data_IF_452281067697
#
_entry.id   IF_452281067697
#
_cell.length_a   1.000
_cell.length_b   1.000
_cell.length_c   1.000
_cell.angle_alpha   90.00
_cell.angle_beta   90.00
_cell.angle_gamma   90.00
#
_symmetry.space_group_name_H-M   'P 1'
#
loop_
_entity.id
_entity.type
_entity.pdbx_description
1 polymer ?
#
# COMPACT_ATOMS: atom_id res chain seq x y z
N UNK A 1 -17.51 -15.07 3.20
CA UNK A 1 -17.10 -13.96 3.57
C UNK A 1 -16.74 -13.13 2.74
N UNK A 2 -17.02 -11.99 3.03
CA UNK A 2 -16.64 -10.25 2.09
C UNK A 2 -15.52 -10.25 2.72
N UNK A 3 -14.86 -9.55 1.22
CA UNK A 3 -13.30 -8.34 2.02
C UNK A 3 -13.76 -7.19 1.49
N UNK A 4 -13.44 -6.03 2.27
CA UNK A 4 -13.14 -4.95 2.08
C UNK A 4 -11.78 -4.45 1.88
N UNK A 5 -11.68 -3.78 0.71
CA UNK A 5 -10.23 -4.11 0.26
C UNK A 5 -9.73 -2.14 -0.04
N UNK A 6 -9.08 -1.79 1.20
CA UNK A 6 -8.60 -0.22 1.59
C UNK A 6 -7.11 -0.30 0.85
N UNK A 7 -6.67 0.69 0.17
CA UNK A 7 -5.53 1.47 -0.69
C UNK A 7 -5.33 1.87 0.06
N UNK A 8 -3.89 2.33 0.44
CA UNK A 8 -2.79 2.87 1.36
C UNK A 8 -1.81 3.47 0.33
N UNK A 9 -1.61 4.39 -0.45
CA UNK A 9 -0.60 4.83 -1.57
C UNK A 9 -0.13 6.00 -0.94
N UNK A 10 0.73 6.09 -1.78
CA UNK A 10 1.82 7.82 -1.34
C UNK A 10 3.12 7.58 -1.65
N UNK A 11 4.07 8.59 -1.69
CA UNK A 11 5.00 8.39 -2.00
C UNK A 11 6.06 7.90 -0.85
N UNK A 12 6.98 7.04 -1.44
CA UNK A 12 8.26 6.39 -0.50
C UNK A 12 8.43 7.51 0.63
N UNK A 13 8.68 7.21 1.61
CA UNK A 13 8.85 7.93 2.90
C UNK A 13 7.78 8.59 3.24
N UNK A 14 6.82 8.38 2.83
CA UNK A 14 5.45 8.80 3.32
C UNK A 14 4.77 9.08 4.54
N UNK A 15 4.97 7.58 5.14
CA UNK A 15 4.23 7.44 6.33
C UNK A 15 3.65 6.03 5.96
N UNK A 16 2.72 5.52 4.58
CA UNK A 16 2.23 4.88 4.27
C UNK A 16 2.44 3.36 5.35
N UNK A 17 3.49 2.52 5.39
CA UNK A 17 3.59 1.73 6.40
C UNK A 17 3.56 1.90 7.96
N UNK A 18 3.19 2.70 8.24
CA UNK A 18 3.28 3.51 9.54
C UNK A 18 1.65 3.47 9.59
N UNK A 19 0.80 3.83 8.83
CA UNK A 19 -0.57 4.53 8.78
C UNK A 19 -1.32 2.62 8.48
N UNK A 20 -1.00 1.90 7.66
CA UNK A 20 -1.35 0.61 7.53
C UNK A 20 -1.24 -0.29 8.75
N UNK A 21 -0.04 -0.21 9.49
CA UNK A 21 0.10 -0.72 10.41
C UNK A 21 -0.52 -0.43 11.99
N UNK A 22 -0.90 0.47 11.81
CA UNK A 22 -1.51 1.37 12.86
C UNK A 22 -3.26 1.08 12.70
N UNK A 23 -3.26 1.10 11.55
CA UNK A 23 -4.99 0.67 11.21
C UNK A 23 -4.93 -1.15 11.51
N UNK A 24 -4.15 -1.92 11.16
CA UNK A 24 -4.43 -3.20 11.34
C UNK A 24 -4.42 -3.69 12.79
N UNK A 25 -3.38 -3.00 13.28
CA UNK A 25 -3.85 -2.97 15.16
C UNK A 25 -5.02 -2.50 15.63
N UNK A 26 -5.49 -1.94 14.45
CA UNK A 26 -6.56 -1.13 15.52
C UNK A 26 -8.30 -2.10 14.92
N UNK A 27 -7.81 -2.55 13.73
CA UNK A 27 -9.14 -3.23 13.33
C UNK A 27 -9.44 -4.81 13.27
N UNK A 28 -9.64 -5.30 13.96
CA UNK A 28 -10.04 -6.88 13.94
C UNK A 28 -10.23 -7.52 12.92
N UNK A 29 -9.87 -8.67 12.58
CA UNK A 29 -9.97 -9.34 11.41
C UNK A 29 -9.31 -8.44 10.11
N UNK A 30 -7.99 -7.52 9.76
CA UNK A 30 -8.10 -7.03 9.24
C UNK A 30 -6.07 -7.96 8.71
N UNK A 31 -5.90 -7.43 7.53
CA UNK A 31 -4.09 -8.07 7.16
C UNK A 31 -3.95 -7.14 5.95
N UNK A 32 -3.07 -7.12 5.90
CA UNK A 32 -1.41 -6.51 5.45
C UNK A 32 -1.46 -6.49 3.86
N UNK A 33 -1.04 -6.17 3.05
CA UNK A 33 -0.34 -6.91 1.37
C UNK A 33 0.74 -5.68 1.23
N UNK A 34 2.12 -5.31 1.12
CA UNK A 34 2.27 -4.52 1.15
C UNK A 34 3.40 -4.99 -0.65
N UNK A 35 3.52 -3.76 -1.16
CA UNK A 35 3.82 -3.68 -2.47
C UNK A 35 5.02 -3.85 -2.67
N UNK A 36 5.83 -3.19 -1.37
CA UNK A 36 7.38 -3.35 -1.35
C UNK A 36 7.68 -5.12 -1.11
N UNK A 37 7.18 -5.55 -0.76
CA UNK A 37 7.15 -7.45 -0.42
C UNK A 37 7.58 -8.23 -2.19
N UNK A 38 6.81 -7.78 -3.39
CA UNK A 38 7.09 -8.05 -4.90
C UNK A 38 8.19 -7.45 -5.31
N UNK A 39 8.82 -6.72 -5.13
CA UNK A 39 10.09 -6.19 -5.80
C UNK A 39 10.84 -7.69 -6.43
N UNK A 40 11.01 -7.10 -7.65
CA UNK A 40 11.95 -8.34 -8.59
C UNK A 40 13.29 -8.06 -7.89
N UNK A 41 14.16 -9.59 -8.36
CA UNK A 41 15.30 -9.13 -8.21
C UNK A 41 16.07 -8.25 -8.61
N UNK A 42 17.59 -7.86 -7.84
CA UNK A 42 18.01 -6.64 -8.67
C UNK A 42 18.69 -6.79 -9.62
N UNK A 43 18.97 -7.58 -10.04
CA UNK A 43 19.66 -8.39 -11.11
C UNK A 43 18.77 -8.07 -12.73
N UNK A 44 17.18 -8.02 -12.60
CA UNK A 44 16.30 -8.41 -13.49
C UNK A 44 15.74 -6.88 -13.81
N UNK A 45 15.84 -5.73 -12.74
CA UNK A 45 15.48 -4.42 -12.18
C UNK A 45 15.55 -3.68 -13.54
N UNK A 46 15.16 -3.15 -14.67
CA UNK A 46 15.36 -2.73 -15.93
C UNK A 46 15.85 -0.99 -15.30
N UNK A 47 17.64 -0.98 -15.86
CA UNK A 47 18.40 0.10 -16.21
C UNK A 47 18.48 1.37 -16.98
N UNK A 48 18.65 1.90 -17.02
CA UNK A 48 18.33 3.46 -17.55
C UNK A 48 19.03 4.05 -18.45
N UNK A 49 20.05 4.58 -19.63
CA UNK A 49 20.37 4.85 -19.90
C UNK A 49 21.98 5.95 -19.44
N UNK A 50 21.49 6.40 -17.91
CA UNK A 50 22.57 6.58 -17.15
C UNK A 50 23.03 5.32 -16.38
N UNK A 51 22.53 4.61 -16.36
CA UNK A 51 22.28 3.16 -15.47
C UNK A 51 22.07 3.11 -14.26
N UNK A 52 21.03 3.71 -14.14
CA UNK A 52 19.96 4.05 -12.87
C UNK A 52 19.30 2.98 -12.70
N UNK A 53 19.04 1.91 -12.04
CA UNK A 53 17.73 1.32 -11.76
C UNK A 53 16.61 1.60 -11.79
N UNK A 54 15.76 1.22 -11.97
CA UNK A 54 14.53 1.44 -12.13
C UNK A 54 13.31 0.98 -11.27
N UNK A 55 13.92 1.40 -10.12
CA UNK A 55 12.96 1.06 -8.99
C UNK A 55 11.68 1.35 -8.71
N UNK A 56 11.27 2.33 -9.44
CA UNK A 56 10.00 3.34 -8.95
C UNK A 56 9.34 3.07 -10.41
N UNK A 57 9.04 2.27 -11.17
CA UNK A 57 8.44 1.50 -11.66
C UNK A 57 7.48 0.01 -11.88
N UNK A 58 6.22 0.14 -12.42
CA UNK A 58 5.37 -0.91 -12.49
C UNK A 58 6.46 -2.35 -12.65
N UNK A 59 7.16 -2.03 -13.83
CA UNK A 59 8.03 -3.31 -14.18
C UNK A 59 9.24 -4.04 -13.20
N UNK A 60 9.64 -3.32 -12.21
CA UNK A 60 10.47 -3.61 -10.94
C UNK A 60 9.64 -4.16 -10.18
N UNK A 61 8.30 -4.79 -10.21
CA UNK A 61 7.51 -5.34 -9.49
C UNK A 61 6.45 -6.81 -9.76
N UNK A 62 6.42 -8.08 -9.12
CA UNK A 62 5.85 -8.79 -9.44
C UNK A 62 4.21 -8.66 -9.29
N UNK A 63 4.04 -7.83 -10.03
CA UNK A 63 2.33 -7.23 -9.81
C UNK A 63 1.45 -8.42 -10.11
N UNK A 64 1.78 -9.36 -11.17
CA UNK A 64 0.83 -10.26 -11.49
C UNK A 64 0.60 -11.52 -10.13
N UNK A 65 2.25 -11.66 -8.89
CA UNK A 65 2.07 -12.34 -7.84
C UNK A 65 1.08 -12.31 -7.02
N UNK A 66 1.32 -10.69 -6.63
CA UNK A 66 0.86 -9.83 -5.90
C UNK A 66 -0.57 -9.68 -6.09
N UNK A 67 -0.94 -9.66 -7.51
CA UNK A 67 -3.11 -10.27 -7.61
C UNK A 67 -3.29 -11.27 -7.26
N UNK A 68 -2.07 -12.33 -7.66
CA UNK A 68 -2.61 -13.85 -7.21
C UNK A 68 -2.86 -13.69 -5.84
N UNK A 69 -2.08 -13.37 -4.65
CA UNK A 69 -2.06 -13.39 -3.50
C UNK A 69 -3.47 -12.97 -2.90
N UNK A 70 -3.93 -11.47 -3.12
CA UNK A 70 -4.68 -10.71 -2.92
C UNK A 70 -6.24 -11.54 -3.55
N UNK A 71 -6.30 -12.06 -4.83
CA UNK A 71 -7.43 -12.74 -4.95
C UNK A 71 -7.76 -13.73 -4.52
N UNK A 72 -6.45 -14.65 -3.60
CA UNK A 72 -6.02 -15.87 -2.88
C UNK A 72 -7.11 -15.49 -1.78
N UNK A 73 -6.71 -14.77 -1.22
CA UNK A 73 -7.24 -13.80 0.07
C UNK A 73 -8.90 -13.74 -0.32
N UNK A 74 -9.05 -12.67 -1.31
CA UNK A 74 -10.43 -12.56 -1.52
C UNK A 74 -11.20 -13.91 -1.47
N UNK A 75 -10.89 -14.76 -1.86
CA UNK A 75 -11.53 -16.14 -2.19
C UNK A 75 -11.93 -17.07 -1.36
N UNK A 76 -10.79 -17.01 -0.48
CA UNK A 76 -10.98 -17.92 0.68
C UNK A 76 -9.75 -17.28 2.04
N UNK A 77 -10.59 -16.21 2.53
CA UNK A 77 -9.90 -15.77 4.01
C UNK A 77 -9.31 -16.60 4.69
N UNK A 78 -9.94 -17.35 5.13
CA UNK A 78 -9.60 -17.82 6.15
C UNK A 78 -8.16 -19.06 5.90
N UNK A 79 -8.10 -19.65 4.50
CA UNK A 79 -7.09 -20.89 4.28
C UNK A 79 -5.83 -19.67 4.16
N UNK A 80 -6.10 -18.50 3.39
CA UNK A 80 -5.13 -17.41 3.28
C UNK A 80 -4.44 -17.04 4.70
N UNK A 81 -5.20 -16.58 5.50
CA UNK A 81 -4.70 -16.33 6.81
C UNK A 81 -4.04 -17.40 7.45
N UNK A 82 -4.52 -18.88 7.64
CA UNK A 82 -4.35 -19.65 8.38
C UNK A 82 -2.73 -19.51 7.74
N UNK A 83 -2.29 -19.82 6.64
CA UNK A 83 -1.02 -20.40 6.14
C UNK A 83 -0.24 -18.82 6.73
N UNK A 84 -0.76 -18.08 6.37
CA UNK A 84 0.17 -17.15 6.95
C UNK A 84 0.64 -17.03 8.54
N UNK A 85 -0.88 -17.33 9.35
CA UNK A 85 -0.47 -17.47 10.90
C UNK A 85 0.31 -18.56 11.06
N UNK A 86 0.84 -19.79 10.52
CA UNK A 86 1.68 -20.27 11.06
C UNK A 86 3.25 -20.16 10.54
N UNK A 87 3.44 -19.02 10.17
CA UNK A 87 4.48 -17.94 10.22
C UNK A 87 4.47 -17.05 11.40
N UNK A 88 3.31 -17.00 12.19
CA UNK A 88 3.66 -15.54 13.27
C UNK A 88 2.46 -16.02 14.41
N UNK A 89 2.68 -15.91 15.58
CA UNK A 89 2.03 -16.11 17.07
C UNK A 89 0.91 -15.97 16.55
N UNK A 90 -0.04 -16.92 16.99
CA UNK A 90 -1.77 -17.11 17.05
C UNK A 90 -2.08 -16.04 17.36
N UNK A 91 -2.74 -14.93 16.76
CA UNK A 91 -3.33 -13.79 17.07
C UNK A 91 -4.66 -14.18 17.53
N UNK A 92 -5.41 -14.31 18.07
CA UNK A 92 -6.73 -14.50 18.69
C UNK A 92 -7.49 -14.40 17.71
N UNK A 93 -7.85 -14.77 16.53
CA UNK A 93 -8.73 -14.13 15.54
C UNK A 93 -10.43 -14.75 15.72
N UNK A 94 -10.91 -14.15 16.17
CA UNK A 94 -12.32 -14.31 16.52
C UNK A 94 -13.40 -14.77 15.26
N UNK A 95 -13.55 -16.11 15.08
CA UNK A 95 -13.83 -16.57 13.71
C UNK A 95 -15.45 -16.48 13.17
N UNK A 96 -15.79 -15.27 14.06
CA UNK A 96 -17.23 -15.04 13.43
C UNK A 96 -17.17 -13.82 12.82
N UNK A 97 -16.41 -13.36 11.95
CA UNK A 97 -16.73 -11.87 10.96
C UNK A 97 -17.15 -12.67 10.16
N UNK A 98 -18.49 -11.86 8.93
CA UNK A 98 -18.62 -11.79 8.04
C UNK A 98 -17.52 -10.67 6.83
N UNK A 99 -16.88 -9.83 7.82
CA UNK A 99 -16.07 -9.32 6.53
C UNK A 99 -15.11 -9.01 7.03
N UNK A 100 -13.71 -9.44 6.63
CA UNK A 100 -12.45 -9.17 6.88
C UNK A 100 -11.96 -7.52 5.71
N UNK A 101 -11.01 -7.16 6.68
CA UNK A 101 -10.34 -5.98 5.93
C UNK A 101 -8.92 -6.25 5.30
N UNK A 102 -8.88 -6.29 3.60
CA UNK A 102 -7.85 -6.50 2.99
C UNK A 102 -6.84 -4.81 2.91
N UNK A 103 -6.06 -4.91 3.55
CA UNK A 103 -4.81 -3.48 3.67
C UNK A 103 -3.69 -3.67 2.39
N UNK A 104 -4.23 -3.02 1.55
CA UNK A 104 -2.83 -2.64 0.33
C UNK A 104 -2.12 -1.53 0.63
N UNK A 105 -1.14 -1.87 0.75
CA UNK A 105 -0.29 -0.72 0.97
C UNK A 105 1.29 -0.44 -0.05
N UNK A 106 1.14 0.67 -0.75
CA UNK A 106 2.24 0.87 -1.95
C UNK A 106 2.39 2.18 -2.32
N UNK A 107 3.79 2.33 -3.33
CA UNK A 107 4.03 3.67 -3.48
C UNK A 107 3.47 3.48 -5.14
N UNK A 108 2.98 2.70 -6.02
CA UNK A 108 2.36 2.02 -7.67
C UNK A 108 0.87 1.77 -7.28
N UNK A 109 0.13 1.34 -6.25
CA UNK A 109 -0.51 0.80 -6.25
C UNK A 109 -1.92 1.12 -7.48
N UNK A 110 -2.10 2.46 -7.06
CA UNK A 110 -3.32 3.15 -7.88
C UNK A 110 -2.52 3.44 -9.44
N UNK A 111 -1.26 2.77 -9.67
CA UNK A 111 -0.96 3.23 -11.20
C UNK A 111 -1.56 1.42 -11.92
N UNK A 112 -1.53 0.44 -11.33
CA UNK A 112 -2.10 -0.87 -11.66
C UNK A 112 -2.93 -0.96 -11.59
N UNK A 113 -3.59 -0.99 -12.97
CA UNK A 113 -5.16 -0.83 -13.60
C UNK A 113 -6.17 -2.01 -12.70
N UNK A 114 -5.52 -3.64 -13.02
CA UNK A 114 -5.86 -4.62 -12.09
C UNK A 114 -6.47 -4.27 -10.71
N UNK A 115 -5.56 -3.87 -10.20
CA UNK A 115 -5.54 -3.37 -8.82
C UNK A 115 -6.73 -2.11 -8.33
N UNK A 116 -6.87 -1.06 -9.18
CA UNK A 116 -7.88 -0.34 -9.49
C UNK A 116 -9.44 -0.55 -8.85
N UNK A 117 -9.78 -1.75 -10.29
CA UNK A 117 -10.90 -2.24 -10.12
C UNK A 117 -11.09 -3.02 -8.74
N UNK A 118 -10.28 -3.40 -7.79
CA UNK A 118 -10.70 -4.19 -6.74
C UNK A 118 -10.93 -2.84 -5.19
N UNK A 119 -10.50 -1.88 -5.32
CA UNK A 119 -10.12 -0.97 -4.18
C UNK A 119 -11.52 -0.19 -3.97
N UNK A 120 -12.32 -0.35 -2.52
CA UNK A 120 -13.36 -0.04 -1.94
C UNK A 120 -13.54 1.36 -1.72
N UNK A 121 -11.46 1.70 -0.86
CA UNK A 121 -11.43 3.32 -0.14
C UNK A 121 -9.92 3.39 -0.82
N UNK A 122 -9.54 4.51 -1.21
CA UNK A 122 -8.49 4.84 -1.70
C UNK A 122 -7.62 5.80 -0.98
N UNK A 123 -6.36 5.88 -0.12
CA UNK A 123 -6.38 7.01 0.53
C UNK A 123 -4.26 7.21 -0.25
N UNK A 124 -4.07 8.40 0.12
CA UNK A 124 -2.61 8.72 -0.70
C UNK A 124 -2.32 9.31 -0.04
N UNK A 125 -0.97 9.03 0.55
CA UNK A 125 0.04 10.18 1.70
C UNK A 125 0.52 10.94 0.75
N UNK A 126 0.59 12.45 1.33
CA UNK A 126 1.36 13.73 0.40
C UNK A 126 2.74 14.02 1.70
N UNK A 127 3.96 14.07 1.09
CA UNK A 127 4.47 14.68 1.88
C UNK A 127 5.50 15.86 0.89
N UNK A 128 5.79 17.47 1.43
CA UNK A 128 7.21 18.09 0.67
C UNK A 128 7.87 17.36 0.33
N UNK A 129 8.48 17.69 -1.14
CA UNK A 129 10.11 17.47 -1.73
C UNK A 129 11.13 17.22 -0.89
N UNK A 130 11.57 18.39 0.36
CA UNK A 130 12.36 18.51 1.42
C UNK A 130 12.14 17.49 2.51
N UNK A 131 11.11 17.14 2.94
CA UNK A 131 10.87 16.62 4.01
C UNK A 131 10.66 14.77 3.15
N UNK A 132 10.32 14.67 1.94
CA UNK A 132 10.72 12.99 1.35
C UNK A 132 12.34 13.30 1.66
N UNK A 133 12.94 13.81 0.88
CA UNK A 133 14.04 14.14 0.74
C UNK A 133 15.53 13.80 2.00
N UNK A 134 14.77 14.59 2.93
CA UNK A 134 15.76 14.75 4.59
C UNK A 134 15.62 13.22 4.95
N UNK A 135 13.78 12.61 4.80
CA UNK A 135 13.25 11.43 5.45
C UNK A 135 14.37 10.19 4.61
N UNK A 136 14.28 10.00 3.25
CA UNK A 136 15.05 9.28 2.45
C UNK A 136 16.36 8.92 2.77
N UNK A 137 17.10 10.33 3.38
CA UNK A 137 18.54 10.33 3.34
C UNK A 137 19.07 9.56 5.05
N UNK A 138 17.98 9.59 5.48
CA UNK A 138 18.44 8.89 7.18
C UNK A 138 17.61 7.17 6.94
N UNK A 139 17.20 6.87 5.84
CA UNK A 139 16.79 5.49 5.72
C UNK A 139 17.74 4.76 4.90
N UNK A 140 18.53 3.56 5.33
CA UNK A 140 19.58 3.02 4.39
C UNK A 140 18.53 1.98 3.81
N UNK A 141 18.96 1.91 2.23
CA UNK A 141 18.66 0.83 1.01
C UNK A 141 19.65 -0.26 1.30
N UNK A 142 18.99 -1.10 0.59
CA UNK A 142 20.11 -2.16 -0.15
C UNK A 142 19.65 -2.53 -1.51
N UNK A 143 20.05 -2.01 -2.10
CA UNK A 143 21.58 -1.63 -2.68
C UNK A 143 21.28 0.11 -1.95
N UNK A 144 22.15 0.80 -1.56
CA UNK A 144 22.39 1.83 -1.22
C UNK A 144 22.06 3.12 -2.53
N UNK A 145 21.11 4.11 -2.16
CA UNK A 145 21.09 4.92 -3.31
C UNK A 145 22.52 5.56 -3.42
N UNK A 146 22.46 5.61 -5.01
CA UNK A 146 23.64 6.51 -5.49
C UNK A 146 23.46 7.82 -5.67
N UNK A 147 24.45 8.89 -5.22
CA UNK A 147 24.94 10.05 -5.32
C UNK A 147 23.74 10.94 -6.53
N UNK A 148 22.55 11.76 -5.79
CA UNK A 148 21.82 12.51 -6.47
C UNK A 148 20.63 11.55 -7.40
N UNK A 149 20.34 10.42 -6.72
CA UNK A 149 19.70 9.41 -6.94
C UNK A 149 18.01 10.10 -6.57
N UNK A 150 17.97 10.74 -5.34
CA UNK A 150 16.55 11.31 -5.22
C UNK A 150 15.74 12.44 -6.15
N UNK A 151 16.79 12.90 -6.63
CA UNK A 151 16.57 14.12 -7.23
C UNK A 151 16.64 13.98 -9.03
N UNK A 152 17.95 13.20 -9.36
CA UNK A 152 17.68 12.49 -10.73
C UNK A 152 16.41 11.81 -11.16
N UNK A 153 15.92 10.85 -10.54
CA UNK A 153 15.35 9.80 -10.68
C UNK A 153 13.85 9.78 -10.01
N UNK A 154 13.92 9.22 -8.18
CA UNK A 154 13.10 8.93 -7.61
C UNK A 154 11.78 10.65 -7.63
N UNK A 155 12.22 11.71 -7.23
CA UNK A 155 11.45 12.55 -7.37
C UNK A 155 10.46 12.89 -8.84
N UNK A 156 11.58 12.61 -10.34
CA UNK A 156 10.91 12.98 -11.17
C UNK A 156 10.15 11.70 -11.67
N UNK A 157 9.93 10.52 -11.19
CA UNK A 157 9.09 9.15 -11.49
C UNK A 157 8.31 9.31 -10.37
N UNK A 158 8.05 9.95 -9.24
CA UNK A 158 7.07 9.94 -8.28
C UNK A 158 6.13 11.20 -9.15
N UNK A 159 6.46 12.41 -9.42
CA UNK A 159 5.62 13.44 -10.23
C UNK A 159 5.20 12.81 -11.34
N UNK A 160 5.59 11.56 -12.44
CA UNK A 160 5.00 10.87 -13.37
C UNK A 160 4.17 9.79 -12.94
N UNK A 161 4.45 9.23 -12.01
CA UNK A 161 3.06 8.44 -11.49
C UNK A 161 2.41 8.79 -11.04
N UNK A 162 2.50 9.83 -10.05
CA UNK A 162 1.20 10.77 -9.74
C UNK A 162 0.23 11.27 -10.64
N UNK A 163 0.98 11.90 -11.72
CA UNK A 163 0.46 12.26 -12.34
C UNK A 163 -0.58 11.56 -13.33
N UNK A 164 0.32 10.20 -13.84
CA UNK A 164 -0.52 8.96 -14.32
C UNK A 164 -1.48 8.33 -13.47
N UNK A 165 -1.58 8.44 -12.10
CA UNK A 165 -2.58 8.05 -11.17
C UNK A 165 -3.27 8.48 -11.18
N UNK A 166 -3.68 10.06 -10.89
CA UNK A 166 -4.74 11.21 -11.08
C UNK A 166 -5.09 11.21 -12.40
N UNK A 167 -5.12 10.41 -13.66
CA UNK A 167 -5.43 10.62 -14.78
C UNK A 167 -6.40 9.03 -15.02
N UNK A 168 -6.24 8.20 -13.96
CA UNK A 168 -6.87 7.19 -13.97
C UNK A 168 -7.56 6.55 -12.65
N UNK A 169 -7.94 7.28 -11.79
CA UNK A 169 -8.37 7.49 -10.47
C UNK A 169 -8.72 8.30 -10.19
N UNK A 170 -10.37 8.69 -10.10
CA UNK A 170 -10.57 9.89 -9.49
C UNK A 170 -11.36 10.37 -8.18
N UNK A 171 -11.21 9.08 -7.38
CA UNK A 171 -12.44 8.39 -6.03
C UNK A 171 -10.85 8.72 -4.83
N UNK A 172 -9.89 8.98 -4.91
CA UNK A 172 -8.75 8.98 -4.26
C UNK A 172 -8.94 10.25 -3.03
N UNK A 173 -8.36 9.90 -2.09
CA UNK A 173 -8.92 10.64 -0.56
C UNK A 173 -7.03 11.10 -0.85
N UNK A 174 -6.89 12.44 -0.66
CA UNK A 174 -5.61 12.76 -0.28
C UNK A 174 -5.49 13.24 1.03
N UNK A 175 -3.98 12.75 1.76
CA UNK A 175 -3.94 13.01 2.91
C UNK A 175 -2.65 13.96 3.54
N UNK A 176 -2.84 14.91 4.06
CA UNK A 176 -1.05 15.46 4.60
C UNK A 176 -0.55 14.23 5.59
N UNK A 177 0.65 13.71 5.09
CA UNK A 177 1.50 13.01 5.51
C UNK A 177 2.74 13.73 7.00
N UNK A 178 2.22 15.26 6.88
CA UNK A 178 2.57 16.16 8.22
C UNK A 178 1.75 16.09 9.61
N UNK A 179 0.46 16.05 8.75
CA UNK A 179 -0.47 15.84 10.26
C UNK A 179 0.02 14.72 11.16
N UNK A 180 -0.53 14.95 12.48
CA UNK A 180 -0.23 14.33 13.84
C UNK A 180 -0.77 12.62 13.31
N UNK A 181 0.40 11.86 13.06
CA UNK A 181 0.00 10.31 12.42
C UNK A 181 -1.53 9.68 13.67
N UNK A 182 -1.62 10.26 14.80
CA UNK A 182 -2.86 9.90 15.97
C UNK A 182 -4.18 10.89 15.13
N UNK A 183 -4.02 11.73 14.15
CA UNK A 183 -4.94 12.75 13.28
C UNK A 183 -5.41 11.60 11.96
N UNK A 184 -4.37 11.23 11.30
CA UNK A 184 -4.58 10.40 10.19
C UNK A 184 -5.19 9.35 10.20
N UNK A 185 -4.57 8.51 11.63
CA UNK A 185 -5.11 7.63 11.89
C UNK A 185 -6.62 7.65 12.21
N UNK A 186 -7.39 8.47 13.02
CA UNK A 186 -8.40 8.63 13.24
C UNK A 186 -9.39 9.02 12.51
N UNK A 187 -8.91 9.42 11.10
CA UNK A 187 -9.50 10.04 10.16
C UNK A 187 -9.91 8.71 8.98
N UNK A 188 -8.47 8.30 8.57
CA UNK A 188 -9.19 7.26 8.09
C UNK A 188 -9.87 5.74 8.84
N UNK A 189 -9.73 5.58 10.02
CA UNK A 189 -10.06 4.80 10.68
C UNK A 189 -11.65 4.49 11.12
N UNK A 190 -11.96 5.88 10.82
CA UNK A 190 -13.41 6.28 11.00
C UNK A 190 -14.50 6.00 9.66
N UNK A 191 -13.35 6.81 8.46
CA UNK A 191 -14.43 6.40 7.01
C UNK A 191 -13.90 4.77 7.22
N UNK A 192 -13.21 3.50 7.08
CA UNK A 192 -13.03 1.96 6.58
C UNK A 192 -14.22 1.74 7.64
N UNK A 193 -14.49 1.93 9.46
CA UNK A 193 -15.32 1.55 9.87
C UNK A 193 -17.01 1.85 9.59
N UNK A 194 -16.92 3.33 8.78
CA UNK A 194 -18.22 3.54 8.15
C UNK A 194 -18.98 2.79 7.01
N UNK A 195 -17.68 2.33 5.95
CA UNK A 195 -17.78 1.68 5.16
C UNK A 195 -18.07 0.30 5.64
N UNK A 196 -17.36 -0.14 6.36
CA UNK A 196 -17.75 -1.83 6.98
C UNK A 196 -19.36 -2.11 7.79
N UNK A 197 -19.71 -0.90 8.13
CA UNK A 197 -21.12 -0.54 8.39
C UNK A 197 -21.89 -1.20 7.42
N UNK A 198 -21.85 0.03 6.23
CA UNK A 198 -22.13 0.03 5.09
C UNK A 198 -22.17 -1.67 4.13
N UNK A 199 -21.03 -1.75 4.38
CA UNK A 199 -20.93 -3.20 3.35
C UNK A 199 -21.72 -4.47 4.72
N UNK A 200 -21.62 -4.50 5.65
CA UNK A 200 -22.69 -5.19 6.58
C UNK A 200 -24.13 -5.34 6.38
N UNK A 201 -24.52 -4.23 6.32
CA UNK A 201 -25.66 -3.32 6.23
C UNK A 201 -26.43 -3.84 4.94
N UNK A 202 -25.75 -4.26 3.51
CA UNK A 202 -26.08 -4.56 2.42
C UNK A 202 -26.41 -6.45 2.77
N UNK A 203 -25.56 -6.90 3.57
CA UNK A 203 -25.29 -8.25 3.92
C UNK A 203 -26.01 -9.11 4.68
N UNK A 204 -27.26 -8.38 5.13
CA UNK A 204 -28.63 -8.44 6.03
C UNK A 204 -29.53 -8.26 5.15
#
# INVERSE_FOLDING_TARGET
MKTLVVGVGGMTNGGKSTLSNSLHQKIPNSCIIAQDSYFKDDSVVPVDNNGLKQYDMIDALHMDMMMSDINSLRRDPESFLRQQCQKLEPTTMTVNTEVIVLIVEGFLIFNYRPLNEIFDRRYFLEIPYDVCKRRRSLRMYTPPDPPGYFDGHVWPMYLKNRQEMESMVSDIVFLDGLEPKEQLLAKVFKDVCEELERLRERLK
#
